data_IF_908849630482
#
_entry.id   IF_908849630482
#
_cell.length_a   1.000
_cell.length_b   1.000
_cell.length_c   1.000
_cell.angle_alpha   90.00
_cell.angle_beta   90.00
_cell.angle_gamma   90.00
#
_symmetry.space_group_name_H-M   'P 1'
#
loop_
_entity.id
_entity.type
_entity.pdbx_description
1 polymer ?
#
# COMPACT_ATOMS: atom_id res chain seq x y z
N UNK A 1 13.15 -16.49 -17.86
CA UNK A 1 12.54 -16.98 -16.67
C UNK A 1 10.98 -17.55 -17.14
N UNK A 2 10.69 -19.39 -16.83
CA UNK A 2 9.44 -19.73 -17.50
C UNK A 2 8.68 -19.64 -16.38
N UNK A 3 7.09 -20.42 -16.35
CA UNK A 3 6.05 -19.57 -15.88
C UNK A 3 5.93 -20.34 -14.62
N UNK A 4 6.68 -21.94 -15.12
CA UNK A 4 6.37 -23.27 -13.99
C UNK A 4 7.04 -22.98 -12.58
N UNK A 5 8.73 -22.02 -13.05
CA UNK A 5 9.68 -21.88 -11.50
C UNK A 5 9.20 -20.14 -10.97
N UNK A 6 8.57 -19.97 -11.71
CA UNK A 6 7.81 -18.82 -10.95
C UNK A 6 7.05 -18.98 -10.15
N UNK A 7 5.61 -20.42 -10.51
CA UNK A 7 4.76 -20.47 -9.63
C UNK A 7 5.23 -21.59 -8.50
N UNK A 8 6.37 -22.15 -8.88
CA UNK A 8 6.96 -22.87 -7.96
C UNK A 8 7.83 -22.17 -6.90
N UNK A 9 8.41 -21.03 -6.82
CA UNK A 9 8.83 -20.21 -6.45
C UNK A 9 8.29 -19.36 -5.08
N UNK A 10 6.67 -19.51 -6.21
CA UNK A 10 5.86 -18.82 -5.42
C UNK A 10 5.33 -19.48 -4.10
N UNK A 11 4.83 -20.80 -4.76
CA UNK A 11 4.52 -21.61 -3.40
C UNK A 11 4.71 -22.27 -2.63
N UNK A 12 6.40 -22.10 -2.53
CA UNK A 12 7.36 -22.21 -1.46
C UNK A 12 7.15 -21.54 -0.41
N UNK A 13 7.06 -19.90 -1.35
CA UNK A 13 7.14 -18.83 -0.45
C UNK A 13 5.70 -18.65 0.10
N UNK A 14 4.90 -19.04 -0.15
CA UNK A 14 3.34 -19.21 0.32
C UNK A 14 3.23 -19.92 1.89
N UNK A 15 4.15 -21.48 1.38
CA UNK A 15 4.03 -22.43 2.52
C UNK A 15 4.07 -21.42 3.34
N UNK A 16 5.50 -21.09 3.37
CA UNK A 16 5.73 -20.42 4.82
C UNK A 16 5.56 -18.89 5.23
N UNK A 17 4.22 -18.84 4.22
CA UNK A 17 3.40 -17.52 5.17
C UNK A 17 4.24 -16.15 4.36
N UNK A 18 5.17 -16.30 3.23
CA UNK A 18 5.71 -15.49 2.86
C UNK A 18 5.08 -14.76 1.65
N UNK A 19 4.10 -14.53 1.67
CA UNK A 19 2.69 -13.74 0.77
C UNK A 19 3.14 -12.74 -0.30
N UNK A 20 4.54 -12.28 0.04
CA UNK A 20 4.90 -10.76 -0.83
C UNK A 20 6.16 -11.29 -1.96
N UNK A 21 6.18 -10.97 -2.66
CA UNK A 21 7.64 -11.18 -3.89
C UNK A 21 7.71 -10.05 -4.75
N UNK A 22 8.48 -9.37 -4.67
CA UNK A 22 9.27 -8.19 -6.25
C UNK A 22 9.68 -9.42 -7.29
N UNK A 23 8.95 -8.88 -8.56
CA UNK A 23 9.50 -8.60 -9.51
C UNK A 23 9.98 -7.55 -10.22
N UNK A 24 11.58 -7.15 -9.85
CA UNK A 24 11.78 -5.78 -10.52
C UNK A 24 11.06 -4.65 -9.72
N UNK A 25 9.92 -4.03 -10.39
CA UNK A 25 9.56 -2.78 -9.36
C UNK A 25 8.27 -3.46 -9.60
N UNK A 26 7.83 -4.54 -9.54
CA UNK A 26 6.32 -4.91 -9.48
C UNK A 26 6.29 -6.10 -8.04
N UNK A 27 5.28 -5.77 -7.09
CA UNK A 27 5.24 -6.46 -6.12
C UNK A 27 3.79 -7.66 -6.46
N UNK A 28 4.00 -9.12 -6.52
CA UNK A 28 3.30 -9.84 -6.57
C UNK A 28 3.08 -10.07 -4.77
N UNK A 29 1.65 -10.44 -4.78
CA UNK A 29 0.98 -9.95 -3.20
C UNK A 29 -0.09 -11.38 -3.50
N UNK A 30 0.12 -12.62 -2.63
CA UNK A 30 -0.44 -13.86 -2.79
C UNK A 30 -1.98 -13.83 -1.48
N UNK A 31 -3.11 -13.72 -1.82
CA UNK A 31 -4.47 -13.83 -0.45
C UNK A 31 -4.11 -14.94 0.37
N UNK A 32 -3.72 -14.61 1.69
CA UNK A 32 -3.33 -16.17 2.40
C UNK A 32 -4.48 -16.60 2.82
N UNK A 33 -6.17 -15.72 2.91
CA UNK A 33 -7.11 -16.34 3.10
C UNK A 33 -7.23 -16.53 5.26
N UNK A 34 -6.24 -15.54 5.64
CA UNK A 34 -5.84 -15.68 6.93
C UNK A 34 -4.97 -15.06 7.33
N UNK A 35 -5.35 -14.10 8.74
CA UNK A 35 -4.25 -12.97 9.34
C UNK A 35 -2.94 -13.62 9.38
N UNK A 36 -1.83 -12.92 9.41
CA UNK A 36 -0.23 -13.58 9.55
C UNK A 36 0.14 -12.62 10.41
N UNK A 37 -0.11 -13.25 11.41
CA UNK A 37 0.80 -12.18 13.17
C UNK A 37 1.74 -11.81 12.38
N UNK A 38 1.94 -9.74 12.72
CA UNK A 38 3.24 -9.36 12.76
C UNK A 38 3.66 -8.72 11.50
N UNK A 39 2.82 -8.91 10.14
CA UNK A 39 2.49 -8.75 9.11
C UNK A 39 2.50 -7.01 8.76
N UNK A 40 1.38 -6.66 9.55
CA UNK A 40 0.78 -5.20 9.14
C UNK A 40 0.86 -4.13 10.71
N UNK A 41 1.41 -4.73 11.32
CA UNK A 41 1.79 -4.25 12.76
C UNK A 41 2.64 -2.86 12.61
N UNK A 42 2.13 -1.91 13.69
CA UNK A 42 2.66 -0.39 13.36
C UNK A 42 4.18 -0.57 13.69
N UNK A 43 4.93 -1.10 13.98
CA UNK A 43 5.79 -1.45 14.51
C UNK A 43 6.61 -1.52 13.36
N UNK A 44 6.31 -2.72 12.33
CA UNK A 44 6.50 -2.81 10.91
C UNK A 44 6.22 -1.82 10.34
N UNK A 45 5.69 -1.15 10.32
CA UNK A 45 5.45 0.01 9.08
C UNK A 45 6.31 1.16 9.45
N UNK A 46 6.49 0.94 10.86
CA UNK A 46 7.33 2.40 11.40
C UNK A 46 8.67 2.10 11.30
N UNK A 47 9.58 0.78 10.85
CA UNK A 47 10.46 0.53 10.84
C UNK A 47 10.45 0.69 9.25
N UNK A 48 9.94 0.28 8.24
CA UNK A 48 10.03 0.64 6.54
C UNK A 48 9.75 2.06 6.36
N UNK A 49 9.41 2.93 7.47
CA UNK A 49 9.30 4.34 6.99
C UNK A 49 10.44 4.97 7.83
N UNK A 50 10.80 4.77 8.79
CA UNK A 50 11.99 5.52 9.08
C UNK A 50 13.54 4.65 8.32
N UNK A 51 13.44 3.43 8.22
CA UNK A 51 14.91 2.72 7.56
C UNK A 51 14.56 2.13 6.30
N UNK A 52 15.46 3.17 5.51
CA UNK A 52 15.16 2.35 3.86
C UNK A 52 16.17 1.30 3.88
N UNK A 53 16.14 0.79 4.31
CA UNK A 53 16.91 -0.48 4.12
C UNK A 53 15.88 -1.51 4.24
N UNK A 54 14.93 -1.39 5.42
CA UNK A 54 13.64 -2.33 5.22
C UNK A 54 12.64 -2.03 4.15
N UNK A 55 12.62 -1.24 3.05
CA UNK A 55 12.06 -1.01 2.05
C UNK A 55 12.35 -2.09 0.52
N UNK A 56 13.67 -2.48 1.10
CA UNK A 56 14.30 -3.64 0.39
C UNK A 56 13.54 -5.23 0.47
N UNK A 57 12.78 -5.32 1.67
CA UNK A 57 12.30 -6.73 1.91
C UNK A 57 10.55 -6.33 1.16
N UNK A 58 10.12 -7.61 0.28
CA UNK A 58 8.75 -7.63 -0.52
C UNK A 58 8.09 -7.70 0.23
N UNK A 59 7.15 -6.30 0.58
CA UNK A 59 6.36 -5.72 1.52
C UNK A 59 5.30 -4.86 0.94
N UNK A 60 4.04 -4.80 0.87
CA UNK A 60 3.21 -3.79 0.21
C UNK A 60 3.63 -2.24 1.18
N UNK A 61 3.96 -2.21 2.00
CA UNK A 61 4.54 -0.59 2.68
C UNK A 61 5.73 -0.42 2.20
N UNK A 62 6.85 -1.00 1.30
CA UNK A 62 7.76 -1.11 0.34
C UNK A 62 7.46 -0.44 -0.35
N UNK A 63 6.73 -0.72 -1.22
CA UNK A 63 5.92 -0.13 -2.66
C UNK A 63 5.20 1.49 -1.83
N UNK A 64 4.50 1.47 -0.98
CA UNK A 64 3.87 2.93 -0.12
C UNK A 64 5.11 3.62 0.21
N UNK A 65 6.39 3.08 0.86
CA UNK A 65 7.31 4.27 0.85
C UNK A 65 8.41 4.59 -0.31
N UNK A 66 8.50 3.51 -1.47
CA UNK A 66 8.68 4.24 -2.77
C UNK A 66 7.99 5.20 -3.20
N UNK A 67 6.45 4.81 -3.11
CA UNK A 67 5.77 6.08 -3.47
C UNK A 67 5.88 7.21 -3.39
N UNK A 68 6.02 7.08 -1.27
CA UNK A 68 5.70 8.08 -0.83
C UNK A 68 7.49 9.34 -0.83
N UNK A 69 8.47 8.58 -1.42
CA UNK A 69 9.57 9.03 -1.36
C UNK A 69 9.59 9.91 -2.36
N UNK A 70 9.41 8.73 -3.57
CA UNK A 70 9.24 9.72 -5.22
C UNK A 70 8.71 11.06 -5.30
N UNK A 71 7.25 11.19 -4.89
CA UNK A 71 7.07 11.83 -4.05
C UNK A 71 7.09 13.37 -3.74
N UNK A 72 8.33 13.17 -2.87
CA UNK A 72 9.01 14.06 -1.51
C UNK A 72 10.56 14.27 -2.40
N UNK A 73 10.65 13.58 -3.11
CA UNK A 73 12.56 13.49 -3.85
C UNK A 73 12.05 14.86 -4.91
N UNK A 74 11.15 14.28 -5.92
CA UNK A 74 11.27 14.65 -6.87
C UNK A 74 9.95 15.54 -7.19
N UNK A 75 9.23 15.78 -6.26
CA UNK A 75 8.07 16.88 -6.29
C UNK A 75 6.73 16.15 -7.30
N UNK A 76 6.83 14.97 -7.66
CA UNK A 76 6.00 14.41 -9.07
C UNK A 76 5.03 13.72 -8.36
N UNK A 77 3.51 13.80 -8.49
CA UNK A 77 2.64 13.11 -8.52
C UNK A 77 2.93 11.58 -8.77
N UNK A 78 2.77 10.54 -7.42
CA UNK A 78 2.57 9.13 -7.71
C UNK A 78 1.95 8.21 -7.88
N UNK A 79 1.66 7.51 -8.48
CA UNK A 79 0.59 6.20 -8.82
C UNK A 79 1.35 4.90 -8.20
N UNK A 80 0.00 4.16 -7.97
CA UNK A 80 0.29 3.12 -7.19
C UNK A 80 -0.98 2.22 -7.84
N UNK A 81 -0.77 1.18 -8.90
CA UNK A 81 -1.60 0.93 -9.37
C UNK A 81 -1.90 -0.71 -8.59
N UNK A 82 -3.17 -1.00 -8.30
CA UNK A 82 -3.52 -2.51 -7.74
C UNK A 82 -4.34 -3.46 -8.64
N UNK A 83 -3.72 -4.57 -9.23
CA UNK A 83 -4.41 -5.14 -10.43
C UNK A 83 -4.83 -6.08 -10.19
N UNK A 84 -5.56 -7.69 -10.44
CA UNK A 84 -5.91 -8.54 -9.94
C UNK A 84 -7.25 -9.35 -10.28
N UNK A 85 -7.48 -10.60 -9.89
CA UNK A 85 -8.64 -10.91 -10.39
C UNK A 85 -9.76 -10.57 -9.16
N UNK A 86 -11.09 -10.90 -8.97
CA UNK A 86 -11.94 -11.01 -8.09
C UNK A 86 -11.75 -11.86 -7.10
N UNK A 87 -11.39 -11.19 -5.31
CA UNK A 87 -11.05 -11.73 -4.45
C UNK A 87 -9.56 -12.12 -4.07
N UNK A 88 -9.05 -11.61 -4.98
CA UNK A 88 -7.41 -11.56 -4.95
C UNK A 88 -6.84 -10.82 -3.90
N UNK A 89 -7.63 -9.92 -2.90
CA UNK A 89 -6.91 -9.21 -1.92
C UNK A 89 -6.44 -7.63 -1.91
N UNK A 90 -6.83 -7.22 -3.47
CA UNK A 90 -6.99 -6.05 -4.30
C UNK A 90 -7.35 -4.52 -2.98
N UNK A 91 -8.52 -4.92 -2.27
CA UNK A 91 -9.56 -3.90 -1.82
C UNK A 91 -8.22 -3.97 -0.48
N UNK A 92 -8.09 -5.00 0.22
CA UNK A 92 -7.14 -4.51 1.64
C UNK A 92 -5.75 -4.40 1.31
N UNK A 93 -5.15 -4.79 0.34
CA UNK A 93 -4.26 -4.35 -0.39
C UNK A 93 -4.45 -2.46 -0.49
N UNK A 94 -5.38 -2.44 -0.84
CA UNK A 94 -5.43 -0.22 -1.08
C UNK A 94 -5.69 0.02 0.59
N UNK A 95 -5.81 -0.69 1.69
CA UNK A 95 -6.43 -0.16 3.00
C UNK A 95 -4.67 -0.05 3.64
N UNK A 96 -4.01 -1.16 3.13
CA UNK A 96 -2.80 -1.18 4.10
C UNK A 96 -2.06 0.32 3.24
N UNK A 97 -2.22 0.45 1.66
CA UNK A 97 -1.22 1.33 1.21
C UNK A 97 -1.60 2.77 1.78
N UNK A 98 -3.32 3.13 2.20
CA UNK A 98 -3.64 3.94 2.58
C UNK A 98 -3.09 4.26 3.83
N UNK A 99 -3.08 3.06 4.66
CA UNK A 99 -2.57 3.09 6.37
C UNK A 99 -1.23 3.93 6.06
N UNK A 100 -0.67 2.92 5.30
CA UNK A 100 1.17 3.68 5.54
C UNK A 100 1.22 5.13 5.21
N UNK A 101 0.48 5.59 4.35
CA UNK A 101 0.57 6.70 3.15
C UNK A 101 -0.14 8.13 4.45
N UNK A 102 -0.98 7.84 5.07
CA UNK A 102 -1.69 8.61 6.41
C UNK A 102 -0.71 8.79 7.36
N UNK A 103 0.47 7.54 7.97
CA UNK A 103 1.33 7.99 8.78
C UNK A 103 2.35 8.54 8.44
N UNK A 104 3.00 8.23 6.80
CA UNK A 104 4.00 9.03 6.38
C UNK A 104 3.80 10.39 6.16
N UNK A 105 2.35 10.51 5.94
CA UNK A 105 2.16 12.03 5.78
C UNK A 105 1.81 12.90 6.75
N UNK A 106 1.17 12.20 8.06
CA UNK A 106 0.63 12.83 9.16
C UNK A 106 1.99 13.13 10.13
N UNK A 107 3.62 12.34 9.86
CA UNK A 107 4.56 13.04 10.45
C UNK A 107 4.57 13.20 12.19
N UNK A 108 4.69 13.94 13.28
CA UNK A 108 4.56 14.08 14.30
C UNK A 108 3.20 14.25 15.00
N UNK A 109 2.41 14.52 13.84
CA UNK A 109 0.74 15.49 14.38
C UNK A 109 -0.24 14.27 14.38
N UNK A 110 -0.16 12.84 14.37
CA UNK A 110 -0.35 11.57 14.94
C UNK A 110 -1.68 11.68 13.27
N UNK A 111 -2.19 9.91 13.44
CA UNK A 111 -3.02 9.48 12.10
C UNK A 111 -3.82 10.48 11.44
N UNK A 112 -3.80 10.79 10.21
CA UNK A 112 -4.53 11.86 9.94
C UNK A 112 -5.89 10.90 9.71
N UNK A 113 -6.70 11.78 9.50
CA UNK A 113 -8.43 11.24 9.45
C UNK A 113 -8.58 10.75 8.13
N UNK A 114 -7.85 10.74 7.21
CA UNK A 114 -8.03 10.27 5.58
C UNK A 114 -8.05 8.83 5.32
N UNK A 115 -7.31 8.07 6.54
CA UNK A 115 -7.42 6.75 6.47
C UNK A 115 -8.95 6.05 6.59
N UNK A 116 -8.89 6.95 8.04
CA UNK A 116 -10.57 6.78 9.00
C UNK A 116 -11.80 6.94 7.64
N UNK A 117 -12.05 8.31 6.47
CA UNK A 117 -12.64 8.56 5.74
C UNK A 117 -12.75 7.52 4.86
N UNK A 118 -11.48 7.11 3.88
CA UNK A 118 -11.06 5.86 2.89
C UNK A 118 -11.97 5.10 3.75
N UNK A 119 -11.40 4.21 4.61
CA UNK A 119 -12.06 2.67 4.84
C UNK A 119 -13.54 3.63 5.49
N UNK A 120 -14.12 3.81 5.89
CA UNK A 120 -15.38 4.26 5.87
C UNK A 120 -16.24 4.17 4.94
N UNK A 121 -15.80 4.73 3.88
CA UNK A 121 -16.30 5.08 1.80
C UNK A 121 -16.67 3.43 1.67
N UNK A 122 -15.56 2.45 2.29
CA UNK A 122 -15.75 0.83 1.55
C UNK A 122 -17.53 0.28 1.20
N UNK A 123 -17.70 0.34 2.12
CA UNK A 123 -18.75 -0.56 2.56
C UNK A 123 -19.87 0.12 2.08
N UNK A 124 -20.24 1.30 1.44
CA UNK A 124 -21.04 1.81 0.49
C UNK A 124 -20.70 1.73 -0.54
N UNK A 125 -19.15 2.15 -1.17
CA UNK A 125 -19.18 1.94 -2.56
C UNK A 125 -18.78 0.21 -3.09
N UNK A 126 -18.74 -0.45 -1.95
CA UNK A 126 -19.19 -2.15 -2.44
C UNK A 126 -20.60 -2.48 -2.53
N UNK A 127 -21.65 -1.94 -1.24
CA UNK A 127 -22.75 -2.20 -1.30
C UNK A 127 -23.52 -1.81 -2.96
N UNK A 128 -23.17 -0.89 -3.59
CA UNK A 128 -23.73 -0.28 -4.81
C UNK A 128 -22.71 -0.75 -5.81
N UNK A 129 -21.41 -1.68 -5.87
CA UNK A 129 -21.07 -1.54 -6.81
C UNK A 129 -19.94 -2.70 -6.78
N UNK A 130 -20.42 -3.86 -6.04
CA UNK A 130 -20.31 -4.93 -6.28
C UNK A 130 -21.56 -5.83 -6.70
N UNK A 131 -21.32 -6.92 -7.75
CA UNK A 131 -22.06 -7.81 -7.99
C UNK A 131 -22.13 -9.10 -7.55
N UNK A 132 -22.29 -10.58 -7.16
CA UNK A 132 -22.40 -11.62 -7.62
C UNK A 132 -22.12 -11.85 -8.82
N UNK A 133 -21.09 -12.50 -8.74
CA UNK A 133 -20.78 -13.57 -10.47
C UNK A 133 -20.47 -15.34 -10.04
N UNK A 134 -20.45 -15.62 -11.09
CA UNK A 134 -20.38 -17.20 -11.13
C UNK A 134 -19.32 -17.48 -10.19
N UNK A 135 -18.44 -16.73 -10.46
CA UNK A 135 -16.60 -17.33 -9.67
C UNK A 135 -16.46 -16.77 -8.02
N UNK A 136 -17.37 -15.32 -8.07
CA UNK A 136 -17.02 -14.63 -6.79
C UNK A 136 -18.36 -13.77 -6.71
N UNK A 137 -18.82 -13.59 -5.22
CA UNK A 137 -20.19 -13.38 -4.86
C UNK A 137 -20.13 -12.05 -4.38
N UNK A 138 -18.77 -11.05 -4.45
CA UNK A 138 -18.92 -9.83 -4.05
C UNK A 138 -17.39 -9.18 -4.97
N UNK A 139 -17.51 -9.77 -6.07
CA UNK A 139 -16.92 -8.91 -7.55
C UNK A 139 -16.97 -7.77 -7.32
N UNK A 140 -16.41 -6.31 -7.31
CA UNK A 140 -15.97 -5.05 -7.61
C UNK A 140 -16.05 -5.05 -9.40
N UNK A 141 -18.12 -4.04 -9.48
CA UNK A 141 -17.82 -3.80 -10.99
C UNK A 141 -17.42 -2.81 -11.40
N UNK A 142 -16.57 -1.63 -10.85
CA UNK A 142 -16.26 -0.66 -10.91
C UNK A 142 -14.29 -0.37 -11.10
N UNK A 143 -14.08 0.67 -11.61
CA UNK A 143 -12.62 0.86 -10.50
C UNK A 143 -12.62 2.19 -10.04
N UNK A 144 -11.94 1.71 -8.95
CA UNK A 144 -11.71 3.10 -7.42
C UNK A 144 -10.59 3.98 -7.88
N UNK A 145 -10.40 4.68 -8.23
CA UNK A 145 -9.58 5.85 -7.87
C UNK A 145 -9.28 6.35 -6.64
N UNK A 146 -8.27 6.56 -5.95
CA UNK A 146 -8.09 7.51 -5.00
C UNK A 146 -7.50 8.53 -4.64
N UNK A 147 -7.22 9.68 -4.63
CA UNK A 147 -6.32 10.62 -4.56
C UNK A 147 -6.02 11.28 -3.71
N UNK A 148 -4.81 10.86 -2.99
CA UNK A 148 -4.54 11.69 -1.49
C UNK A 148 -3.20 12.73 -1.97
N UNK A 149 -3.79 14.09 -1.43
CA UNK A 149 -3.50 15.09 -1.19
C UNK A 149 -2.41 15.57 -0.19
N UNK A 150 -1.27 15.62 -0.20
CA UNK A 150 -0.24 16.15 0.58
C UNK A 150 0.43 17.61 0.47
N UNK A 151 0.25 18.16 1.73
CA UNK A 151 0.30 19.68 2.14
C UNK A 151 1.83 19.67 2.03
N UNK A 152 2.51 20.41 0.89
CA UNK A 152 4.21 20.81 0.77
C UNK A 152 4.31 21.89 2.37
N UNK A 153 4.84 21.16 3.52
CA UNK A 153 5.09 22.17 4.74
C UNK A 153 6.50 22.56 4.63
N UNK A 154 7.39 21.93 3.51
CA UNK A 154 8.92 22.83 3.11
C UNK A 154 8.82 24.08 2.93
N UNK A 155 7.66 25.02 2.70
CA UNK A 155 7.66 26.49 2.61
C UNK A 155 7.96 27.40 3.93
N UNK A 156 7.88 27.00 4.90
CA UNK A 156 8.33 27.31 6.21
C UNK A 156 9.69 27.03 6.85
N UNK A 157 10.54 26.38 6.30
CA UNK A 157 11.86 25.73 6.95
C UNK A 157 12.76 26.51 6.16
N UNK A 158 12.75 27.53 5.28
CA UNK A 158 14.05 28.08 4.57
C UNK A 158 14.05 30.06 4.61
N UNK A 159 13.44 30.17 5.08
CA UNK A 159 13.21 31.48 5.69
C UNK A 159 14.01 32.03 6.81
N UNK A 160 14.57 31.23 7.62
CA UNK A 160 14.93 31.53 9.27
C UNK A 160 16.88 31.46 8.79
N UNK A 161 17.78 31.42 8.19
CA UNK A 161 19.05 31.37 8.35
C UNK A 161 19.62 32.31 7.30
N UNK A 162 20.86 32.81 7.72
CA UNK A 162 21.62 34.25 7.14
C UNK A 162 21.21 35.58 7.15
N UNK A 163 20.80 35.72 8.20
CA UNK A 163 21.45 37.50 8.65
C UNK A 163 22.72 37.12 9.52
N UNK A 164 24.00 37.22 9.41
CA UNK A 164 25.21 37.61 9.81
C UNK A 164 26.68 37.48 9.70
#
# INVERSE_FOLDING_TARGET
LHEPALLHALQIRFDTDKIYTFTGPILIAMNPFKRIPGLYDIDKLDQVLRNPACAREPHVFAVSNYAFRGLCDTETPQTVLISGESGAGKTETTKFVMKFLALAGAGDQGVSNVEKKVLESNPVLEAFGNARTLRNDNSSRFGKFIQLQFKDTSRHRHHHAFHG
#
